data_IF_558875440526
#
_entry.id   IF_558875440526
#
_cell.length_a   1.000
_cell.length_b   1.000
_cell.length_c   1.000
_cell.angle_alpha   90.00
_cell.angle_beta   90.00
_cell.angle_gamma   90.00
#
_symmetry.space_group_name_H-M   'P 1'
#
loop_
_entity.id
_entity.type
_entity.pdbx_description
1 polymer ?
#
# COMPACT_ATOMS: atom_id res chain seq x y z
N UNK A 1 22.04 -13.26 -19.83
CA UNK A 1 22.29 -12.78 -18.65
C UNK A 1 20.89 -12.88 -18.37
N UNK A 2 20.51 -12.67 -16.88
CA UNK A 2 19.62 -12.84 -15.97
C UNK A 2 17.86 -12.94 -16.50
N UNK A 3 17.88 -14.36 -16.16
CA UNK A 3 16.14 -14.19 -16.52
C UNK A 3 15.67 -14.85 -14.61
N UNK A 4 16.01 -14.09 -13.87
CA UNK A 4 15.17 -14.52 -12.05
C UNK A 4 15.33 -13.40 -10.84
N UNK A 5 14.00 -12.65 -11.66
CA UNK A 5 13.50 -11.80 -10.94
C UNK A 5 11.76 -11.03 -10.49
N UNK A 6 10.98 -11.89 -11.65
CA UNK A 6 9.94 -11.61 -12.12
C UNK A 6 8.51 -11.62 -11.04
N UNK A 7 8.99 -12.51 -10.07
CA UNK A 7 8.12 -13.08 -8.78
C UNK A 7 8.30 -12.30 -7.71
N UNK A 8 8.96 -11.75 -7.43
CA UNK A 8 9.69 -10.22 -6.94
C UNK A 8 8.65 -9.11 -6.99
N UNK A 9 8.25 -8.55 -8.66
CA UNK A 9 8.07 -7.64 -9.15
C UNK A 9 5.95 -8.04 -8.77
N UNK A 10 5.83 -9.26 -8.85
CA UNK A 10 4.20 -9.78 -9.14
C UNK A 10 3.98 -9.27 -7.38
N UNK A 11 4.98 -9.53 -6.60
CA UNK A 11 4.76 -9.32 -5.10
C UNK A 11 4.61 -7.70 -4.52
N UNK A 12 5.22 -6.89 -5.63
CA UNK A 12 5.32 -5.67 -5.13
C UNK A 12 4.49 -4.64 -5.70
N UNK A 13 4.20 -4.88 -6.97
CA UNK A 13 3.07 -4.47 -7.50
C UNK A 13 1.08 -4.06 -6.49
N UNK A 14 0.93 -4.46 -5.65
CA UNK A 14 -0.12 -4.47 -5.13
C UNK A 14 0.11 -3.28 -4.34
N UNK A 15 1.71 -3.29 -3.08
CA UNK A 15 1.33 -1.81 -2.32
C UNK A 15 1.60 -0.83 -3.59
N UNK A 16 2.23 -0.74 -4.00
CA UNK A 16 2.11 0.27 -5.10
C UNK A 16 1.25 0.96 -5.77
N UNK A 17 0.10 0.25 -6.08
CA UNK A 17 -0.93 0.47 -6.13
C UNK A 17 -1.47 1.06 -5.49
N UNK A 18 -1.84 0.93 -3.87
CA UNK A 18 -2.15 1.43 -3.01
C UNK A 18 -1.38 2.50 -2.46
N UNK A 19 -0.17 2.68 -2.49
CA UNK A 19 0.44 3.76 -1.99
C UNK A 19 -0.05 5.03 -3.09
N UNK A 20 -0.14 4.96 -4.36
CA UNK A 20 0.06 5.92 -5.07
C UNK A 20 -1.77 6.18 -4.79
N UNK A 21 -2.57 5.46 -4.94
CA UNK A 21 -4.11 5.44 -4.89
C UNK A 21 -4.31 5.86 -3.46
N UNK A 22 -3.45 5.98 -2.51
CA UNK A 22 -3.91 6.68 -1.02
C UNK A 22 -3.11 8.21 -1.27
N UNK A 23 -2.02 8.30 -1.82
CA UNK A 23 -1.55 9.73 -2.18
C UNK A 23 -2.01 10.58 -3.52
N UNK A 24 -3.27 9.79 -3.79
CA UNK A 24 -4.12 10.68 -4.74
C UNK A 24 -4.62 11.55 -3.95
N UNK A 25 -5.31 12.81 -4.91
CA UNK A 25 -6.12 13.87 -4.49
C UNK A 25 -7.48 13.33 -5.00
N UNK A 26 -8.03 12.55 -5.20
CA UNK A 26 -9.04 11.98 -6.05
C UNK A 26 -9.73 11.43 -4.61
N UNK A 27 -11.05 11.72 -4.29
CA UNK A 27 -11.67 11.11 -3.06
C UNK A 27 -11.88 9.39 -3.35
N UNK A 28 -12.18 9.46 -5.14
CA UNK A 28 -13.06 8.20 -5.01
C UNK A 28 -11.91 7.08 -5.49
N UNK A 29 -10.60 7.77 -5.66
CA UNK A 29 -9.46 6.87 -6.33
C UNK A 29 -9.02 6.51 -4.70
N UNK A 30 -9.22 7.23 -3.69
CA UNK A 30 -8.59 6.80 -2.28
C UNK A 30 -9.68 5.46 -1.60
N UNK A 31 -10.71 6.25 -1.98
CA UNK A 31 -12.14 5.12 -2.01
C UNK A 31 -11.99 3.60 -2.30
N UNK A 32 -11.20 3.82 -3.41
CA UNK A 32 -11.41 2.46 -4.21
C UNK A 32 -9.79 1.65 -3.40
N UNK A 33 -9.33 2.60 -3.04
CA UNK A 33 -8.08 2.04 -2.34
C UNK A 33 -7.69 1.55 -1.29
N UNK A 34 -8.82 2.20 -0.54
CA UNK A 34 -9.09 1.66 0.85
C UNK A 34 -9.91 0.09 0.69
N UNK A 35 -10.80 0.05 -0.15
CA UNK A 35 -11.85 -1.01 -0.40
C UNK A 35 -10.73 -2.43 -0.94
N UNK A 36 -9.46 -2.42 -1.45
CA UNK A 36 -8.96 -3.16 -1.69
C UNK A 36 -7.49 -3.25 -0.51
N UNK A 37 -7.53 -2.66 0.53
CA UNK A 37 -6.84 -2.84 1.72
C UNK A 37 -6.48 -4.50 2.17
N UNK A 38 -7.84 -5.40 2.21
CA UNK A 38 -7.77 -6.38 3.05
C UNK A 38 -7.00 -7.62 1.50
N UNK A 39 -7.28 -7.35 0.16
CA UNK A 39 -6.45 -7.65 -0.43
C UNK A 39 -5.27 -7.90 -0.88
N UNK A 40 -4.71 -6.87 -0.22
CA UNK A 40 -3.01 -6.74 -0.23
C UNK A 40 -3.05 -6.96 0.84
N UNK A 41 -3.48 -6.63 2.47
CA UNK A 41 -3.01 -7.64 3.43
C UNK A 41 -3.03 -9.24 3.37
N UNK A 42 -3.31 -9.60 2.39
CA UNK A 42 -3.57 -10.91 1.94
C UNK A 42 -2.66 -11.37 1.21
N UNK A 43 -2.47 -10.64 0.47
CA UNK A 43 -0.90 -10.76 -0.75
C UNK A 43 0.44 -10.36 -0.12
N UNK A 44 0.55 -9.62 0.72
CA UNK A 44 1.82 -9.31 1.27
C UNK A 44 1.84 -10.42 2.51
N UNK A 45 1.18 -10.79 2.86
CA UNK A 45 1.21 -11.80 4.31
C UNK A 45 1.49 -11.01 5.85
N UNK A 46 1.83 -11.63 6.24
CA UNK A 46 1.34 -11.21 7.69
C UNK A 46 2.89 -10.63 8.27
N UNK A 47 3.62 -10.83 7.66
CA UNK A 47 4.99 -10.05 7.58
C UNK A 47 5.24 -8.90 7.29
N UNK A 48 4.86 -8.50 5.69
CA UNK A 48 4.84 -7.31 5.28
C UNK A 48 3.81 -6.59 5.51
N UNK A 49 2.94 -7.06 5.94
CA UNK A 49 1.70 -6.43 6.56
C UNK A 49 2.11 -5.45 7.65
N UNK A 50 2.82 -6.41 8.59
CA UNK A 50 3.12 -5.71 9.90
C UNK A 50 4.12 -4.27 9.74
N UNK A 51 5.61 -4.85 8.96
CA UNK A 51 6.41 -4.07 8.90
C UNK A 51 6.58 -3.02 7.60
N UNK A 52 5.45 -2.67 6.79
CA UNK A 52 5.14 -1.80 5.89
C UNK A 52 4.20 -1.26 5.63
N UNK A 53 2.43 -2.27 6.21
CA UNK A 53 0.93 -1.63 5.03
C UNK A 53 0.66 -0.63 6.91
N UNK A 54 1.20 -1.83 8.06
CA UNK A 54 0.53 -1.01 9.00
C UNK A 54 1.26 0.44 9.26
N UNK A 55 3.00 0.64 9.38
CA UNK A 55 3.39 1.90 9.46
C UNK A 55 2.76 2.89 8.62
N UNK A 56 2.85 2.50 6.69
CA UNK A 56 2.30 3.40 5.62
C UNK A 56 0.88 4.14 6.53
N UNK A 57 -0.60 2.77 6.88
CA UNK A 57 -1.59 3.52 7.22
C UNK A 57 -1.35 4.49 8.08
N UNK A 58 -0.76 4.32 9.42
CA UNK A 58 0.08 5.14 10.82
C UNK A 58 0.35 6.92 9.96
N UNK A 59 1.18 6.41 9.13
CA UNK A 59 2.09 7.63 8.63
C UNK A 59 0.58 8.33 7.73
N UNK A 60 -0.18 7.51 6.85
CA UNK A 60 -0.98 8.13 5.99
C UNK A 60 -2.38 9.11 6.91
N UNK A 61 -2.85 8.39 8.22
CA UNK A 61 -3.68 8.95 8.67
C UNK A 61 -3.37 10.19 9.74
N UNK A 62 -2.34 10.01 10.12
CA UNK A 62 -1.77 11.26 10.96
C UNK A 62 -1.22 12.23 10.20
N UNK A 63 -0.55 12.40 9.55
CA UNK A 63 -0.03 13.47 7.83
C UNK A 63 -1.09 14.12 7.88
N UNK A 64 -2.40 13.75 7.77
CA UNK A 64 -3.63 14.26 7.73
C UNK A 64 -4.25 15.32 8.80
N UNK A 65 -4.05 15.45 9.60
CA UNK A 65 -4.11 16.22 11.09
C UNK A 65 -3.28 16.56 11.45
N UNK A 66 -2.49 17.72 10.50
CA UNK A 66 -1.33 18.79 11.14
C UNK A 66 -1.92 19.63 12.18
N UNK A 67 -0.93 18.54 13.33
CA UNK A 67 -0.94 19.43 14.61
C UNK A 67 0.26 20.48 14.62
N UNK A 68 -0.33 21.39 14.13
CA UNK A 68 0.09 23.24 14.52
C UNK A 68 -1.05 23.94 14.77
#
# INVERSE_FOLDING_TARGET
MAASDSASDEALYPITVLVDGFKNDDVQLRLNSIKKLSTIAFALEVERTRSELIPFLTETIYDGDGVL
#
